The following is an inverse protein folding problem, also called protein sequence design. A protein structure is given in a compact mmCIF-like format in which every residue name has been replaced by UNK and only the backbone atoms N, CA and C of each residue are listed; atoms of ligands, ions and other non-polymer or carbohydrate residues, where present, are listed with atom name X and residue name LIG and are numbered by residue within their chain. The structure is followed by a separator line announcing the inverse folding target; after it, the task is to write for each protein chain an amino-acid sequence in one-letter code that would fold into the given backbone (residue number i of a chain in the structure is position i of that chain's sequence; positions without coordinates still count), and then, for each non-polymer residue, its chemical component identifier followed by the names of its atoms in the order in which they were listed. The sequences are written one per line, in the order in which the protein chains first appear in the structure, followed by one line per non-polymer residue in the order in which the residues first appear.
data_IF_508857532605
#
_entry.id   IF_508857532605
#
_cell.length_a   1.000
_cell.length_b   1.000
_cell.length_c   1.000
_cell.angle_alpha   90.00
_cell.angle_beta   90.00
_cell.angle_gamma   90.00
#
_symmetry.space_group_name_H-M   'P 1'
#
loop_
_entity.id
_entity.type
_entity.pdbx_description
1 polymer ?
#
# COMPACT_ATOMS: atom_id res chain seq x y z
N UNK A 1 34.14 12.17 13.42
CA UNK A 1 33.72 10.96 12.58
C UNK A 1 32.93 11.37 11.41
N UNK A 2 33.57 11.20 10.47
CA UNK A 2 32.96 11.28 9.09
C UNK A 2 32.22 9.90 8.88
N UNK A 3 30.57 10.12 9.07
CA UNK A 3 30.00 8.77 8.74
C UNK A 3 30.01 9.44 6.85
N UNK A 4 30.40 8.46 6.14
CA UNK A 4 30.07 8.50 4.49
C UNK A 4 28.79 7.44 4.64
N UNK A 5 28.63 9.16 3.74
CA UNK A 5 27.32 9.02 2.70
C UNK A 5 27.71 7.82 2.31
N UNK A 6 27.05 7.07 2.07
CA UNK A 6 27.15 5.92 0.64
C UNK A 6 26.71 6.08 -0.38
N UNK A 7 26.95 6.96 -1.33
CA UNK A 7 26.90 7.25 -2.28
C UNK A 7 25.28 6.27 -2.94
N UNK A 8 24.20 6.78 -3.24
CA UNK A 8 23.33 6.12 -3.71
C UNK A 8 23.52 5.46 -5.17
N UNK A 9 24.71 5.76 -5.71
CA UNK A 9 24.78 5.20 -7.22
C UNK A 9 25.42 3.59 -6.63
N UNK A 10 26.48 3.85 -5.77
CA UNK A 10 26.92 2.67 -5.25
C UNK A 10 25.51 1.40 -4.75
N UNK A 11 24.99 1.84 -4.31
CA UNK A 11 23.68 0.77 -3.70
C UNK A 11 23.12 0.61 -4.65
N UNK A 12 22.62 1.32 -5.67
CA UNK A 12 21.66 0.51 -6.94
C UNK A 12 22.53 -0.08 -7.64
N UNK A 13 23.98 -0.06 -7.74
CA UNK A 13 24.98 -1.09 -8.52
C UNK A 13 24.81 -2.33 -7.92
N UNK A 14 25.04 -2.01 -6.05
CA UNK A 14 24.98 -3.36 -5.43
C UNK A 14 23.86 -4.76 -5.84
N UNK A 15 22.33 -3.81 -5.78
CA UNK A 15 21.30 -4.37 -5.97
C UNK A 15 21.17 -4.75 -7.42
N UNK A 16 21.08 -4.23 -8.55
CA UNK A 16 21.36 -4.85 -9.97
C UNK A 16 22.38 -5.83 -10.09
N UNK A 17 23.84 -6.11 -9.29
CA UNK A 17 24.81 -7.09 -9.67
C UNK A 17 24.05 -8.29 -8.54
N UNK A 18 23.24 -7.74 -7.48
CA UNK A 18 22.75 -9.32 -6.64
C UNK A 18 21.37 -10.09 -7.80
N UNK A 19 20.80 -8.77 -8.88
CA UNK A 19 19.24 -9.43 -9.36
C UNK A 19 20.48 -10.07 -10.50
N UNK A 20 21.12 -9.44 -11.07
CA UNK A 20 22.24 -10.11 -12.08
C UNK A 20 22.51 -11.25 -11.99
N UNK A 21 23.13 -11.99 -10.46
CA UNK A 21 23.67 -13.18 -10.04
C UNK A 21 22.50 -14.14 -9.64
N UNK A 22 21.38 -13.39 -9.47
CA UNK A 22 19.58 -14.27 -9.87
C UNK A 22 19.50 -14.66 -8.19
N UNK A 23 19.53 -13.14 -7.20
CA UNK A 23 19.27 -13.93 -5.89
C UNK A 23 17.88 -12.94 -6.39
N UNK A 24 17.24 -12.20 -6.69
CA UNK A 24 15.81 -11.96 -6.72
C UNK A 24 15.33 -13.28 -7.06
N UNK A 25 15.78 -14.15 -7.83
CA UNK A 25 14.96 -15.43 -8.24
C UNK A 25 15.02 -16.35 -7.06
N UNK A 26 15.79 -16.43 -6.26
CA UNK A 26 15.97 -17.25 -4.92
C UNK A 26 15.32 -16.71 -3.75
N UNK A 27 15.02 -15.79 -3.70
CA UNK A 27 14.18 -14.79 -2.68
C UNK A 27 12.76 -14.81 -3.11
N UNK A 28 12.43 -14.88 -4.31
CA UNK A 28 11.10 -15.02 -4.97
C UNK A 28 10.74 -16.59 -4.62
N UNK A 29 11.60 -17.53 -4.96
CA UNK A 29 11.26 -19.25 -4.66
C UNK A 29 11.15 -19.44 -3.16
N UNK A 30 12.00 -18.71 -1.99
CA UNK A 30 11.69 -18.80 -0.74
C UNK A 30 10.23 -18.25 -0.51
N UNK A 31 9.62 -17.14 -1.09
CA UNK A 31 8.05 -16.89 -0.74
C UNK A 31 7.03 -18.05 -1.29
N UNK A 32 7.45 -18.61 -2.28
CA UNK A 32 6.78 -19.55 -3.04
C UNK A 32 6.46 -21.10 -2.30
N UNK A 33 8.17 -21.40 -2.25
CA UNK A 33 8.08 -22.74 -2.40
C UNK A 33 8.53 -22.89 -0.42
N UNK A 34 8.95 -22.09 0.55
CA UNK A 34 9.25 -22.86 1.81
C UNK A 34 8.31 -22.65 2.26
N UNK A 35 7.64 -23.54 3.33
CA UNK A 35 7.09 -23.32 4.54
C UNK A 35 7.33 -22.74 5.70
N UNK A 36 8.64 -22.05 6.02
CA UNK A 36 8.93 -21.48 7.15
C UNK A 36 8.26 -20.09 7.04
N UNK A 37 7.47 -19.46 7.95
CA UNK A 37 6.85 -18.26 7.99
C UNK A 37 7.80 -17.61 8.23
N UNK A 38 8.82 -17.37 8.70
CA UNK A 38 10.09 -16.65 9.65
C UNK A 38 11.29 -16.55 8.04
N UNK A 39 11.50 -17.98 7.29
CA UNK A 39 12.18 -17.42 5.59
C UNK A 39 11.35 -16.80 4.98
N UNK A 40 10.12 -16.74 4.79
CA UNK A 40 9.20 -16.00 4.15
C UNK A 40 9.77 -14.45 4.53
N UNK A 41 9.28 -14.17 5.72
CA UNK A 41 8.79 -12.42 5.78
C UNK A 41 10.67 -12.08 5.72
N UNK A 42 11.77 -12.72 6.14
CA UNK A 42 13.28 -12.40 6.13
C UNK A 42 12.80 -12.39 4.14
N UNK A 43 12.66 -13.32 3.61
CA UNK A 43 12.73 -12.92 2.30
C UNK A 43 11.94 -12.19 1.79
N UNK A 44 10.91 -11.79 2.14
CA UNK A 44 9.81 -10.68 1.75
C UNK A 44 10.81 -9.21 1.95
N UNK A 45 11.04 -8.71 3.50
CA UNK A 45 12.04 -7.81 3.41
C UNK A 45 13.12 -7.60 2.69
N UNK A 46 14.03 -8.37 2.84
CA UNK A 46 15.08 -8.45 1.77
C UNK A 46 14.54 -8.16 0.38
N UNK A 47 13.41 -9.09 -0.56
CA UNK A 47 12.86 -8.48 -1.42
C UNK A 47 12.57 -7.11 -2.02
N UNK A 48 11.84 -6.60 -0.75
CA UNK A 48 11.57 -5.26 -0.82
C UNK A 48 12.99 -4.35 -0.75
N UNK A 49 13.59 -4.50 0.14
CA UNK A 49 15.21 -4.08 -0.25
C UNK A 49 15.71 -4.08 -1.30
N UNK A 50 15.74 -4.60 -1.72
CA UNK A 50 16.60 -4.85 -3.74
C UNK A 50 15.27 -3.93 -4.27
N UNK A 51 14.10 -3.77 -4.17
CA UNK A 51 12.96 -2.70 -4.79
C UNK A 51 13.03 -1.71 -4.89
N UNK A 52 13.90 -1.18 -3.21
CA UNK A 52 13.25 0.11 -2.57
C UNK A 52 13.87 1.26 -3.77
N UNK A 53 14.63 1.05 -4.20
CA UNK A 53 15.28 2.26 -5.68
C UNK A 53 14.83 2.19 -6.93
N UNK A 54 13.78 1.24 -7.10
CA UNK A 54 13.49 1.30 -8.26
C UNK A 54 14.23 0.65 -9.02
N UNK A 55 14.95 -0.17 -8.96
CA UNK A 55 15.58 -1.02 -10.26
C UNK A 55 14.79 -1.27 -11.32
N UNK A 56 14.50 -1.05 -12.38
CA UNK A 56 13.56 -1.26 -13.36
C UNK A 56 13.94 -3.22 -13.51
N UNK A 57 15.12 -3.26 -13.54
CA UNK A 57 16.03 -4.72 -13.91
C UNK A 57 15.26 -5.65 -12.47
N UNK A 58 15.35 -4.80 -11.68
CA UNK A 58 14.78 -6.33 -10.19
C UNK A 58 13.22 -6.25 -11.05
N UNK A 59 12.60 -5.57 -10.64
CA UNK A 59 11.26 -5.23 -11.13
C UNK A 59 10.67 -6.24 -11.93
N UNK A 60 10.98 -6.34 -13.58
CA UNK A 60 11.72 -7.30 -14.67
C UNK A 60 11.42 -8.17 -13.90
N UNK A 61 12.47 -9.11 -13.47
CA UNK A 61 13.26 -9.72 -12.50
C UNK A 61 11.77 -10.47 -11.96
N UNK A 62 11.55 -10.05 -10.94
CA UNK A 62 9.98 -10.59 -10.48
C UNK A 62 8.71 -10.83 -11.01
N UNK A 63 8.95 -10.05 -12.02
CA UNK A 63 7.29 -10.24 -13.22
C UNK A 63 7.96 -11.82 -13.93
N UNK A 64 9.23 -11.32 -14.37
CA UNK A 64 9.57 -12.85 -15.27
C UNK A 64 9.44 -13.74 -14.64
N UNK A 65 9.80 -13.96 -13.33
CA UNK A 65 9.45 -15.26 -12.42
C UNK A 65 8.00 -15.29 -12.26
N UNK A 66 7.17 -14.62 -12.03
CA UNK A 66 5.51 -15.21 -11.90
C UNK A 66 5.10 -15.21 -13.34
N UNK A 67 5.40 -14.80 -13.83
CA UNK A 67 5.24 -15.22 -15.42
C UNK A 67 5.44 -15.94 -16.23
N UNK A 68 6.47 -16.51 -15.78
CA UNK A 68 7.35 -17.57 -16.45
C UNK A 68 7.31 -19.38 -15.55
N UNK A 69 6.91 -19.30 -14.00
CA UNK A 69 7.35 -19.55 -13.66
C UNK A 69 6.26 -20.21 -12.19
N UNK A 70 5.78 -19.40 -11.59
CA UNK A 70 4.19 -20.01 -10.98
C UNK A 70 3.07 -19.63 -11.57
N UNK A 71 2.87 -20.36 -12.53
CA UNK A 71 0.97 -20.81 -13.03
C UNK A 71 0.36 -20.97 -12.09
N UNK A 72 0.38 -20.98 -10.83
CA UNK A 72 -0.12 -21.05 -9.50
C UNK A 72 -0.73 -20.05 -8.76
N UNK A 73 -0.07 -19.18 -9.04
CA UNK A 73 0.08 -17.91 -8.09
C UNK A 73 0.24 -17.83 -6.98
N UNK A 74 1.10 -19.18 -6.18
CA UNK A 74 1.67 -18.93 -5.31
C UNK A 74 2.26 -18.08 -4.90
N UNK A 75 2.99 -17.23 -5.11
CA UNK A 75 4.31 -15.96 -4.85
C UNK A 75 2.79 -14.39 -4.05
N UNK A 76 1.54 -14.91 -5.11
CA UNK A 76 1.08 -13.35 -4.57
C UNK A 76 0.03 -13.76 -3.65
N UNK A 77 -0.43 -14.85 -3.79
CA UNK A 77 -1.28 -15.83 -2.71
C UNK A 77 -0.52 -15.99 -1.20
N UNK A 78 1.01 -15.82 -1.37
CA UNK A 78 1.67 -15.89 -0.63
C UNK A 78 1.72 -14.48 0.44
N UNK A 79 1.61 -13.97 -0.46
CA UNK A 79 1.97 -12.57 0.45
C UNK A 79 0.43 -12.21 0.59
N UNK A 80 -0.74 -12.31 0.07
CA UNK A 80 -1.89 -11.89 0.88
C UNK A 80 -1.57 -12.80 1.75
N UNK A 81 -2.01 -13.92 1.71
CA UNK A 81 -2.60 -14.75 2.99
C UNK A 81 -1.39 -14.46 4.03
N UNK A 82 0.12 -13.76 4.20
CA UNK A 82 0.43 -13.15 4.87
C UNK A 82 0.10 -12.09 5.76
N UNK A 83 -0.13 -10.93 4.62
CA UNK A 83 -1.35 -9.52 4.86
C UNK A 83 -2.53 -9.98 5.54
N UNK A 84 -3.29 -10.85 5.25
CA UNK A 84 -4.37 -11.59 5.73
C UNK A 84 -3.94 -11.85 7.55
N UNK A 85 -3.10 -12.62 7.19
CA UNK A 85 -2.99 -13.23 8.63
C UNK A 85 -3.16 -11.95 9.88
N UNK A 86 -2.43 -10.98 9.44
CA UNK A 86 -1.84 -9.87 10.14
C UNK A 86 -2.90 -9.17 10.64
N UNK A 87 -3.96 -8.75 9.65
CA UNK A 87 -5.12 -7.97 9.82
C UNK A 87 -6.22 -8.69 10.45
N UNK A 88 -6.09 -9.77 10.38
CA UNK A 88 -7.15 -10.93 11.33
C UNK A 88 -6.79 -10.82 12.56
N UNK A 89 -5.46 -11.19 12.98
CA UNK A 89 -4.59 -10.75 14.45
C UNK A 89 -5.03 -9.50 14.93
N UNK A 90 -4.66 -8.39 14.02
CA UNK A 90 -4.80 -6.79 14.65
C UNK A 90 -6.19 -6.43 14.61
N UNK A 91 -7.22 -7.07 13.92
CA UNK A 91 -8.55 -6.85 14.53
C UNK A 91 -8.98 -7.70 15.76
N UNK A 92 -8.25 -8.82 16.07
CA UNK A 92 -8.61 -9.69 17.12
C UNK A 92 -8.25 -8.88 18.36
N UNK A 93 -7.05 -8.25 18.42
CA UNK A 93 -6.50 -8.06 19.37
C UNK A 93 -7.07 -6.59 20.13
N UNK A 94 -7.75 -5.91 18.52
CA UNK A 94 -8.23 -4.43 18.81
C UNK A 94 -10.14 -5.17 20.09
N UNK A 95 -10.42 -6.17 19.42
CA UNK A 95 -12.00 -6.51 20.15
C UNK A 95 -11.62 -7.73 21.29
N UNK A 96 -10.05 -7.56 21.75
CA UNK A 96 -9.95 -8.20 23.14
C UNK A 96 -9.90 -9.86 23.07
N UNK A 97 -9.86 -9.88 21.59
CA UNK A 97 -10.22 -11.35 21.50
C UNK A 97 -8.22 -12.51 22.01
N UNK A 98 -7.49 -12.09 21.51
CA UNK A 98 -6.28 -12.02 22.10
C UNK A 98 -5.85 -11.53 23.20
N UNK A 99 -4.69 -12.02 24.27
CA UNK A 99 -3.87 -11.25 24.74
C UNK A 99 -3.13 -10.51 24.43
N UNK A 100 -3.05 -9.81 24.69
CA UNK A 100 -1.80 -8.20 23.94
C UNK A 100 -0.51 -8.95 24.22
N UNK A 101 0.91 -9.70 23.66
CA UNK A 101 2.14 -9.32 23.68
C UNK A 101 2.22 -8.48 22.62
N UNK A 102 2.84 -7.41 22.95
CA UNK A 102 3.56 -6.27 22.03
C UNK A 102 4.47 -6.97 21.06
N UNK A 103 5.25 -7.80 21.30
CA UNK A 103 5.95 -8.33 20.34
C UNK A 103 5.62 -9.28 19.25
N UNK A 104 4.50 -9.56 19.51
CA UNK A 104 3.59 -10.34 18.38
C UNK A 104 2.46 -9.14 17.93
N UNK A 105 2.27 -8.38 18.52
CA UNK A 105 1.50 -7.26 17.81
C UNK A 105 2.28 -6.52 16.74
N UNK A 106 3.57 -6.05 17.51
CA UNK A 106 4.85 -5.54 16.13
C UNK A 106 5.01 -6.33 15.04
N UNK A 107 4.64 -7.54 15.31
CA UNK A 107 5.75 -8.85 14.28
C UNK A 107 4.50 -8.79 13.25
N UNK A 108 3.29 -8.45 13.87
CA UNK A 108 2.13 -8.78 12.58
C UNK A 108 1.83 -7.15 11.93
N UNK A 109 1.87 -6.07 12.07
CA UNK A 109 2.44 -5.14 11.83
C UNK A 109 3.68 -4.66 11.05
N UNK A 110 4.76 -5.07 11.18
CA UNK A 110 5.88 -5.09 10.80
C UNK A 110 5.64 -6.04 9.48
N UNK A 111 5.10 -7.33 9.54
CA UNK A 111 4.78 -8.24 8.47
C UNK A 111 3.47 -7.48 7.43
N UNK A 112 2.69 -6.72 7.73
CA UNK A 112 1.71 -6.04 6.70
C UNK A 112 2.41 -4.36 6.36
N UNK A 113 3.30 -4.39 7.07
CA UNK A 113 3.91 -3.04 6.17
C UNK A 113 5.00 -3.24 5.53
N UNK A 114 5.28 -4.16 5.41
CA UNK A 114 7.12 -4.70 4.90
C UNK A 114 6.47 -5.44 4.10
N UNK A 115 5.19 -5.93 3.46
CA UNK A 115 4.51 -6.70 2.44
C UNK A 115 4.03 -5.55 1.70
N UNK A 116 2.75 -4.91 1.93
CA UNK A 116 2.51 -3.50 0.69
C UNK A 116 3.62 -2.99 0.86
N UNK A 117 4.54 -2.58 1.34
CA UNK A 117 5.88 -1.66 0.39
C UNK A 117 6.53 -2.65 -0.43
N UNK A 118 6.88 -4.16 -0.39
CA UNK A 118 7.33 -4.93 -1.30
C UNK A 118 6.21 -4.59 -2.75
N UNK A 119 4.63 -4.74 -2.48
CA UNK A 119 4.13 -4.97 -3.59
C UNK A 119 4.04 -3.25 -4.54
N UNK A 120 4.20 -2.41 -3.23
CA UNK A 120 3.93 -0.88 -4.07
C UNK A 120 5.47 -0.92 -4.93
N UNK A 121 6.83 -1.29 -4.13
CA UNK A 121 7.69 -0.99 -5.02
C UNK A 121 7.80 -1.99 -6.70
N UNK A 122 7.29 -3.02 -6.54
CA UNK A 122 7.21 -4.53 -7.56
C UNK A 122 6.66 -3.34 -8.43
N UNK A 123 5.37 -2.55 -8.45
CA UNK A 123 4.60 -2.17 -9.29
C UNK A 123 4.58 -0.43 -9.78
N UNK A 124 5.36 0.16 -9.19
CA UNK A 124 5.31 1.48 -9.15
C UNK A 124 6.17 1.93 -10.12
N UNK A 125 5.53 2.66 -11.32
CA UNK A 125 5.66 2.79 -12.28
C UNK A 125 5.97 1.96 -13.58
N UNK A 126 5.69 0.79 -12.79
CA UNK A 126 5.54 -0.81 -13.59
C UNK A 126 4.35 -1.17 -13.90
N UNK A 127 4.21 -0.79 -15.84
CA UNK A 127 2.60 -0.86 -16.02
C UNK A 127 2.71 -2.54 -16.03
N UNK A 128 3.11 -3.48 -16.14
CA UNK A 128 3.00 -4.84 -16.80
C UNK A 128 2.72 -5.52 -15.12
N UNK A 129 2.98 -4.69 -14.09
CA UNK A 129 3.18 -5.72 -12.82
C UNK A 129 1.57 -4.46 -12.04
N UNK A 130 1.54 -3.59 -12.69
CA UNK A 130 0.47 -3.10 -11.79
C UNK A 130 -1.06 -3.65 -12.49
N UNK A 131 -0.85 -4.16 -13.87
CA UNK A 131 -1.95 -5.17 -14.64
C UNK A 131 -1.73 -6.05 -14.43
N UNK A 132 -0.66 -6.63 -13.81
CA UNK A 132 -0.80 -8.29 -13.05
C UNK A 132 -1.32 -8.15 -12.00
N UNK A 133 -1.26 -7.20 -11.09
CA UNK A 133 -1.42 -7.49 -9.75
C UNK A 133 -3.61 -7.07 -9.95
N UNK A 134 -4.02 -7.23 -10.75
CA UNK A 134 -5.72 -6.85 -11.01
C UNK A 134 -5.67 -7.98 -11.29
N UNK A 135 -5.48 -8.73 -12.72
CA UNK A 135 -5.41 -9.55 -13.31
C UNK A 135 -4.25 -10.41 -13.84
N UNK A 136 -3.92 -11.38 -13.19
CA UNK A 136 -2.81 -12.37 -13.47
C UNK A 136 -2.87 -13.01 -14.67
N UNK A 137 -2.98 -13.11 -16.04
CA UNK A 137 -3.40 -13.86 -17.25
C UNK A 137 -2.83 -14.85 -17.46
N UNK A 138 -0.72 -15.25 -16.75
CA UNK A 138 -0.78 -15.88 -16.89
C UNK A 138 -0.80 -17.08 -15.83
N UNK A 139 -1.71 -16.87 -14.85
CA UNK A 139 -2.12 -17.95 -13.53
C UNK A 139 -3.26 -18.63 -13.95
N UNK A 140 -3.62 -19.76 -13.38
CA UNK A 140 -5.05 -20.53 -13.52
C UNK A 140 -5.63 -20.06 -12.34
N UNK A 141 -5.92 -19.18 -11.51
CA UNK A 141 -6.57 -18.43 -10.69
C UNK A 141 -6.03 -17.29 -10.48
N UNK A 142 -6.33 -16.01 -11.13
CA UNK A 142 -5.61 -15.04 -10.46
C UNK A 142 -6.15 -14.33 -9.21
N UNK A 143 -5.57 -13.17 -8.37
CA UNK A 143 -5.58 -12.77 -7.39
C UNK A 143 -5.48 -11.46 -7.27
N UNK A 144 -6.88 -10.56 -7.08
CA UNK A 144 -6.85 -9.81 -7.44
C UNK A 144 -6.38 -8.98 -6.12
N UNK A 145 -5.08 -8.04 -6.26
CA UNK A 145 -4.70 -7.39 -5.15
C UNK A 145 -4.69 -6.29 -5.01
N UNK A 146 -5.37 -5.62 -6.24
CA UNK A 146 -5.88 -4.19 -6.29
C UNK A 146 -7.35 -4.09 -5.35
N UNK A 147 -7.91 -5.14 -5.65
CA UNK A 147 -9.37 -4.93 -4.31
C UNK A 147 -8.88 -5.25 -2.75
N UNK A 148 -7.85 -6.20 -2.89
CA UNK A 148 -7.64 -6.79 -1.33
C UNK A 148 -6.76 -5.40 -0.96
N UNK A 149 -6.23 -5.06 -1.54
CA UNK A 149 -5.90 -3.64 -0.84
C UNK A 149 -6.85 -2.62 -0.30
N UNK A 150 -7.78 -2.47 -0.76
CA UNK A 150 -9.09 -1.43 -0.95
C UNK A 150 -9.97 -2.12 0.58
N UNK A 151 -10.24 -3.48 0.22
CA UNK A 151 -10.81 -4.21 0.94
C UNK A 151 -10.21 -4.18 2.78
N UNK A 152 -8.90 -4.76 2.65
CA UNK A 152 -7.97 -4.19 3.79
C UNK A 152 -8.24 -2.89 4.47
N UNK A 153 -8.41 -1.83 3.95
CA UNK A 153 -8.42 -0.45 4.17
C UNK A 153 -9.83 -0.21 4.64
N UNK A 154 -10.40 -0.86 4.26
CA UNK A 154 -12.18 -0.72 4.76
C UNK A 154 -12.60 -1.47 5.70
N UNK A 155 -11.42 -2.74 6.45
CA UNK A 155 -11.70 -3.74 7.45
C UNK A 155 -11.22 -2.96 8.50
N UNK A 156 -10.08 -2.25 8.24
CA UNK A 156 -9.09 -1.79 9.31
C UNK A 156 -9.49 -0.26 9.82
N UNK A 157 -9.95 0.39 8.57
CA UNK A 157 -10.45 1.78 8.94
C UNK A 157 -11.94 1.71 9.64
N UNK A 158 -12.72 1.27 8.81
CA UNK A 158 -13.99 0.55 9.14
C UNK A 158 -14.82 1.84 9.24
N UNK A 159 -14.62 2.44 10.17
CA UNK A 159 -15.48 3.50 10.50
C UNK A 159 -15.01 5.39 10.91
N UNK A 160 -15.60 6.42 11.81
CA UNK A 160 -14.34 7.20 11.74
C UNK A 160 -14.07 6.78 13.43
N UNK A 161 -14.69 6.28 14.19
CA UNK A 161 -14.88 5.96 15.74
C UNK A 161 -13.85 5.22 15.93
N UNK A 162 -13.52 4.06 14.64
CA UNK A 162 -12.07 3.17 14.74
C UNK A 162 -11.11 3.78 14.29
N UNK A 163 -11.08 4.86 13.10
CA UNK A 163 -9.86 5.78 12.12
C UNK A 163 -9.24 6.59 13.85
N UNK A 164 -10.10 6.63 14.58
CA UNK A 164 -10.17 8.18 15.75
C UNK A 164 -9.04 7.50 17.14
N UNK A 165 -9.43 6.04 16.74
CA UNK A 165 -8.66 4.68 17.73
C UNK A 165 -7.36 4.43 17.83
N UNK A 166 -7.18 4.63 15.92
CA UNK A 166 -5.88 3.85 15.77
C UNK A 166 -4.34 4.72 16.14
N UNK A 167 -3.74 3.91 16.44
CA UNK A 167 -2.28 4.10 16.86
C UNK A 167 -1.60 4.92 16.01
N UNK A 168 -0.28 6.00 16.26
CA UNK A 168 0.88 5.86 14.91
C UNK A 168 1.16 4.62 14.06
N UNK A 169 1.18 3.71 15.00
CA UNK A 169 1.40 2.39 14.13
C UNK A 169 0.73 1.63 13.18
N UNK A 170 -0.23 1.91 13.69
CA UNK A 170 -1.72 1.25 12.76
C UNK A 170 -2.11 2.47 11.94
N UNK A 171 -1.29 3.88 11.44
CA UNK A 171 -1.63 5.09 11.18
C UNK A 171 -0.55 4.69 9.60
N UNK A 172 0.75 4.44 10.22
CA UNK A 172 1.45 4.32 9.53
C UNK A 172 1.27 2.67 8.48
N UNK A 173 0.45 1.69 8.68
CA UNK A 173 0.03 0.67 8.31
C UNK A 173 -1.55 1.16 6.79
N UNK A 174 -1.96 2.60 7.56
CA UNK A 174 -3.14 2.79 6.77
C UNK A 174 -2.55 3.39 5.45
N UNK A 175 -1.26 4.39 6.03
CA UNK A 175 -0.17 5.02 4.92
C UNK A 175 0.65 4.03 3.74
N UNK A 176 1.00 2.48 4.57
CA UNK A 176 1.38 1.77 3.12
C UNK A 176 0.48 1.09 2.67
N UNK A 177 -0.90 0.90 2.88
CA UNK A 177 -2.11 0.00 2.16
C UNK A 177 -2.52 1.68 1.01
N UNK A 178 -2.15 2.54 1.76
CA UNK A 178 -2.92 3.83 0.52
C UNK A 178 -1.81 4.06 -0.54
N UNK A 179 -0.34 4.50 -0.15
CA UNK A 179 0.92 4.02 -1.19
C UNK A 179 0.62 3.23 -2.02
N UNK A 180 0.32 1.41 -1.43
CA UNK A 180 0.24 0.72 -2.26
C UNK A 180 -0.82 0.49 -3.49
N UNK A 181 -1.95 1.69 -3.14
CA UNK A 181 -2.96 1.62 -3.99
C UNK A 181 -2.81 3.14 -5.00
N UNK A 182 -1.93 3.38 -4.51
CA UNK A 182 -1.54 4.70 -5.19
C UNK A 182 -0.49 4.05 -6.03
N UNK A 183 0.54 2.91 -5.64
CA UNK A 183 1.50 2.96 -6.99
C UNK A 183 0.55 1.78 -8.07
N UNK A 184 -0.28 1.06 -7.53
CA UNK A 184 -1.25 0.52 -8.75
C UNK A 184 -1.64 1.41 -9.97
N UNK A 185 -2.39 2.52 -9.87
CA UNK A 185 -2.83 3.78 -10.66
C UNK A 185 -1.81 4.65 -10.81
N UNK A 186 -0.78 4.55 -10.25
CA UNK A 186 0.24 5.96 -10.57
C UNK A 186 0.76 5.99 -12.08
N UNK A 187 0.79 7.16 -13.16
CA UNK A 187 0.40 6.80 -14.37
C UNK A 187 -0.63 6.55 -14.81
N UNK A 188 -0.39 6.40 -16.12
CA UNK A 188 -1.87 5.80 -17.56
C UNK A 188 -2.11 4.56 -16.95
N UNK A 189 -2.67 4.54 -15.90
CA UNK A 189 -3.21 2.94 -15.96
C UNK A 189 -4.59 2.66 -15.82
N UNK A 190 -5.91 3.09 -17.22
CA UNK A 190 -7.14 3.18 -17.02
C UNK A 190 -8.26 2.01 -16.31
N UNK A 191 -7.80 1.24 -16.37
CA UNK A 191 -8.62 0.00 -15.44
C UNK A 191 -8.28 -0.10 -13.80
N UNK A 192 -6.79 0.18 -13.69
CA UNK A 192 -6.84 0.03 -11.98
C UNK A 192 -7.73 1.38 -11.52
N UNK A 193 -7.38 2.43 -12.22
CA UNK A 193 -8.10 3.15 -11.45
C UNK A 193 -9.57 3.39 -11.84
N UNK A 194 -10.25 3.22 -12.74
CA UNK A 194 -11.55 2.39 -13.02
C UNK A 194 -11.88 1.49 -11.60
N UNK A 195 -10.88 0.56 -11.46
CA UNK A 195 -11.39 -0.59 -10.41
C UNK A 195 -11.22 0.26 -9.17
N UNK A 196 -10.42 0.95 -8.61
CA UNK A 196 -10.05 1.89 -7.30
C UNK A 196 -10.96 2.67 -7.56
N UNK A 197 -11.64 3.30 -8.17
CA UNK A 197 -12.61 4.44 -8.40
C UNK A 197 -14.21 3.67 -7.76
N UNK A 198 -13.77 2.44 -7.87
CA UNK A 198 -15.31 1.75 -7.97
C UNK A 198 -15.37 0.53 -6.50
N UNK A 199 -14.40 0.94 -5.67
CA UNK A 199 -14.15 -0.12 -4.82
C UNK A 199 -14.33 0.76 -3.18
N UNK A 200 -14.72 -0.24 -2.38
CA UNK A 200 -14.33 1.12 -0.65
C UNK A 200 -13.48 1.97 -0.39
N UNK A 201 -12.38 1.62 -1.02
CA UNK A 201 -11.05 2.63 -0.84
C UNK A 201 -11.84 4.02 -1.05
N UNK A 202 -12.96 4.56 -2.05
CA UNK A 202 -12.92 6.14 -2.20
C UNK A 202 -13.81 6.55 -1.04
N UNK A 203 -14.63 5.36 -0.25
CA UNK A 203 -15.65 6.09 0.53
C UNK A 203 -14.51 6.06 2.08
N UNK A 204 -13.21 5.19 2.38
CA UNK A 204 -11.86 4.89 3.05
C UNK A 204 -11.63 6.65 2.65
N UNK A 205 -11.27 6.77 1.42
CA UNK A 205 -10.30 8.28 1.70
C UNK A 205 -11.51 9.30 2.03
N UNK A 206 -12.52 9.48 1.48
CA UNK A 206 -13.08 10.29 2.08
C UNK A 206 -13.57 10.89 3.52
N UNK A 207 -13.81 9.58 4.07
CA UNK A 207 -13.35 9.56 5.88
C UNK A 207 -12.39 10.13 6.05
N UNK A 208 -11.30 9.32 5.83
CA UNK A 208 -10.02 10.17 6.52
C UNK A 208 -9.79 11.31 6.26
N UNK A 209 -10.40 12.31 5.09
CA UNK A 209 -10.00 13.72 4.42
C UNK A 209 -10.88 14.37 5.81
N UNK A 210 -12.46 13.98 5.56
CA UNK A 210 -13.55 14.45 6.65
C UNK A 210 -13.37 14.21 7.66
N UNK A 211 -12.55 13.58 8.14
CA UNK A 211 -12.32 13.31 9.88
C UNK A 211 -11.67 14.48 10.61
N UNK A 212 -12.06 15.34 11.72
CA UNK A 212 -11.49 16.43 11.95
C UNK A 212 -11.08 15.51 13.66
N UNK A 213 -11.57 15.06 14.16
CA UNK A 213 -11.28 14.40 15.04
C UNK A 213 -10.39 13.43 15.66
N UNK A 214 -8.98 13.95 15.24
CA UNK A 214 -8.15 12.95 15.13
C UNK A 214 -7.06 12.79 16.91
N UNK A 215 -7.16 12.02 17.43
CA UNK A 215 -6.17 12.08 18.97
C UNK A 215 -4.93 12.84 18.57
N UNK A 216 -4.50 13.65 19.38
CA UNK A 216 -3.70 14.66 19.60
C UNK A 216 -3.02 13.34 20.62
N UNK A 217 -1.99 12.56 20.32
CA UNK A 217 -1.16 11.80 20.75
C UNK A 217 -0.61 12.85 22.03
N UNK A 218 -1.31 13.07 23.30
CA UNK A 218 -1.32 13.65 24.12
C UNK A 218 0.10 12.34 25.14
N UNK A 219 1.08 11.57 24.64
CA UNK A 219 1.78 11.04 25.33
C UNK A 219 2.73 11.11 25.13
N UNK A 220 3.61 12.14 25.91
CA UNK A 220 4.92 12.63 25.71
C UNK A 220 6.24 12.42 24.88
N UNK A 221 6.21 13.40 24.17
CA UNK A 221 7.38 13.57 23.08
C UNK A 221 7.94 12.48 22.11
N UNK A 222 7.30 11.96 21.23
CA UNK A 222 7.63 11.03 20.12
C UNK A 222 7.03 10.89 19.05
N UNK A 223 5.39 11.32 18.79
CA UNK A 223 4.81 11.96 17.54
C UNK A 223 4.27 13.03 17.71
N UNK A 224 4.46 13.95 16.40
CA UNK A 224 3.44 15.09 16.07
C UNK A 224 2.63 14.59 16.03
N UNK A 225 1.22 14.42 16.57
CA UNK A 225 0.05 13.65 16.24
C UNK A 225 -0.52 14.59 15.10
N UNK A 226 -0.61 15.98 14.67
CA UNK A 226 -0.54 16.85 13.50
C UNK A 226 0.05 16.47 12.29
N UNK A 227 1.61 16.23 12.86
CA UNK A 227 1.98 15.88 11.27
C UNK A 227 1.57 14.22 11.30
N UNK A 228 0.78 13.04 11.73
CA UNK A 228 0.57 12.21 11.56
C UNK A 228 -1.40 11.48 10.77
N UNK A 229 -1.69 12.78 11.36
CA UNK A 229 -3.21 13.63 10.35
C UNK A 229 -2.81 13.66 8.79
N UNK A 230 -1.53 14.98 9.04
CA UNK A 230 -1.33 15.46 7.55
C UNK A 230 -0.91 14.40 6.54
N UNK A 231 0.34 13.45 6.99
CA UNK A 231 0.79 12.05 6.10
C UNK A 231 -0.34 11.34 5.53
N UNK A 232 -1.28 10.73 6.67
CA UNK A 232 -2.86 10.13 5.97
C UNK A 232 -3.68 10.85 5.34
N UNK A 233 -3.47 12.09 5.79
CA UNK A 233 -4.66 12.94 4.45
C UNK A 233 -4.07 12.94 2.89
N UNK A 234 -3.00 13.32 3.08
CA UNK A 234 -2.21 13.25 1.88
C UNK A 234 -2.34 11.87 1.04
N UNK A 235 -2.22 11.14 1.42
CA UNK A 235 -2.30 9.36 1.24
C UNK A 235 -3.59 9.70 0.46
N UNK A 236 -4.24 9.58 1.41
CA UNK A 236 -5.87 9.51 0.43
C UNK A 236 -6.28 10.20 -0.65
N UNK A 237 -5.87 11.65 -0.55
CA UNK A 237 -5.78 12.58 -1.43
C UNK A 237 -5.37 12.04 -2.96
N UNK A 238 -4.01 11.96 -2.51
CA UNK A 238 -3.23 10.87 -3.67
C UNK A 238 -4.10 9.98 -4.36
N UNK A 239 -4.60 9.12 -3.48
CA UNK A 239 -5.31 7.73 -4.41
C UNK A 239 -6.10 8.53 -5.07
N UNK A 240 -7.12 9.39 -4.23
CA UNK A 240 -8.14 10.20 -5.07
C UNK A 240 -7.75 10.73 -6.60
N UNK A 241 -5.83 11.18 -6.42
CA UNK A 241 -6.06 11.90 -7.80
C UNK A 241 -5.30 11.42 -8.45
N UNK A 242 -4.46 9.89 -8.56
CA UNK A 242 -4.09 8.98 -9.42
C UNK A 242 -5.38 8.40 -10.03
N UNK A 243 -6.66 7.95 -9.38
CA UNK A 243 -8.16 7.57 -10.21
C UNK A 243 -8.21 8.39 -11.04
N UNK A 244 -7.99 9.50 -11.22
CA UNK A 244 -8.26 10.81 -12.19
C UNK A 244 -6.56 11.14 -13.65
N UNK A 245 -5.53 10.66 -13.06
CA UNK A 245 -4.25 10.88 -13.94
C UNK A 245 -4.64 10.56 -15.31
N UNK A 246 -4.42 11.48 -16.25
CA UNK A 246 -4.79 10.99 -17.33
C UNK A 246 -5.31 10.47 -18.49
N UNK A 247 -6.72 10.66 -17.85
CA UNK A 247 -7.88 10.01 -18.32
C UNK A 247 -8.36 10.94 -19.73
N UNK A 248 -9.05 10.28 -20.46
CA UNK A 248 -9.18 11.08 -21.31
C UNK A 248 -11.25 10.84 -21.22
N UNK A 249 -11.32 10.10 -20.46
CA UNK A 249 -13.06 9.96 -20.40
C UNK A 249 -13.83 9.97 -19.20
N UNK A 250 -14.73 10.62 -19.09
CA UNK A 250 -15.27 10.67 -17.74
C UNK A 250 -15.86 9.93 -16.77
N UNK A 251 -15.65 8.35 -16.98
CA UNK A 251 -16.45 7.26 -16.28
C UNK A 251 -15.98 7.59 -15.05
N UNK A 252 -14.45 7.41 -14.63
CA UNK A 252 -13.81 7.72 -13.36
C UNK A 252 -14.62 8.83 -12.54
N UNK A 253 -14.36 10.10 -13.46
CA UNK A 253 -15.24 11.02 -12.92
C UNK A 253 -16.45 11.09 -12.59
N UNK A 254 -17.49 10.59 -13.30
CA UNK A 254 -19.06 9.99 -12.91
C UNK A 254 -19.23 9.25 -11.48
N UNK A 255 -18.14 8.52 -11.16
CA UNK A 255 -18.28 7.58 -10.53
C UNK A 255 -17.95 8.17 -9.04
N UNK A 256 -16.53 8.70 -8.87
CA UNK A 256 -16.14 9.75 -7.65
C UNK A 256 -17.21 10.91 -7.75
N UNK A 257 -17.96 11.57 -8.45
CA UNK A 257 -19.10 12.57 -8.00
C UNK A 257 -20.05 11.97 -7.98
N UNK A 258 -20.64 10.65 -8.02
CA UNK A 258 -21.61 9.84 -7.27
C UNK A 258 -21.18 9.09 -5.81
N UNK A 259 -20.37 9.13 -6.11
CA UNK A 259 -19.90 8.65 -4.60
C UNK A 259 -19.54 9.88 -3.54
N UNK A 260 -19.14 10.50 -4.28
CA UNK A 260 -18.69 11.99 -3.13
C UNK A 260 -19.58 12.47 -2.21
N UNK A 261 -19.40 12.37 -0.76
CA UNK A 261 -20.35 13.34 -0.19
C UNK A 261 -20.30 14.89 -0.08
N UNK A 262 -21.58 15.28 0.34
CA UNK A 262 -21.91 16.98 0.18
C UNK A 262 -20.67 17.50 1.57
N UNK A 263 -20.25 17.04 2.24
CA UNK A 263 -19.53 17.49 3.17
C UNK A 263 -18.24 17.54 2.89
N UNK A 264 -17.59 16.46 2.06
CA UNK A 264 -15.88 16.54 1.55
C UNK A 264 -16.45 17.99 0.50
N UNK A 265 -17.20 18.09 -0.78
CA UNK A 265 -17.24 19.18 -1.54
C UNK A 265 -17.46 20.28 -0.66
N UNK A 266 -17.83 20.51 0.46
CA UNK A 266 -17.90 21.96 1.08
C UNK A 266 -16.91 21.69 1.75
N UNK A 267 -16.25 20.73 2.37
CA UNK A 267 -14.87 21.50 2.86
C UNK A 267 -14.02 21.77 2.21
N UNK A 268 -13.78 21.11 0.82
CA UNK A 268 -12.73 21.41 -0.05
C UNK A 268 -13.17 22.82 -0.82
N UNK A 269 -14.51 23.10 -1.18
CA UNK A 269 -14.95 24.57 -1.28
C UNK A 269 -15.02 25.39 -0.68
N UNK A 270 -14.51 25.15 0.49
CA UNK A 270 -14.72 26.26 2.19
C UNK A 270 -13.21 26.98 1.99
N UNK A 271 -12.24 26.13 1.23
CA UNK A 271 -10.72 26.51 1.33
C UNK A 271 -10.52 27.33 -0.23
N UNK A 272 -11.54 26.76 -1.05
CA UNK A 272 -10.98 27.24 -2.48
C UNK A 272 -11.70 28.81 -2.27
N UNK A 273 -12.98 29.03 -1.58
CA UNK A 273 -14.18 30.45 -1.52
C UNK A 273 -13.10 31.29 -1.36
N UNK A 274 -12.44 31.69 -0.37
CA UNK A 274 -11.08 32.71 -0.12
C UNK A 274 -10.38 33.40 -1.48
N UNK A 275 -9.49 31.70 -1.36
CA UNK A 275 -8.48 31.94 -2.94
C UNK A 275 -9.44 32.59 -4.24
N UNK A 276 -10.54 32.16 -4.47
CA UNK A 276 -11.44 32.43 -5.50
C UNK A 276 -11.51 33.98 -5.45
N UNK A 277 -11.78 34.61 -4.73
CA UNK A 277 -12.20 36.11 -4.05
C UNK A 277 -11.20 36.81 -4.29
N UNK A 278 -9.73 36.74 -4.40
CA UNK A 278 -8.48 37.29 -5.00
C UNK A 278 -7.80 37.27 -6.15
N UNK A 279 -8.90 36.48 -6.86
CA UNK A 279 -8.60 36.23 -8.60
C UNK A 279 -9.83 37.22 -9.34
#
# INVERSE_FOLDING_TARGET
DQKKKVVPSFEKSIREVLSDAGFTGVLYNIICLVPSKELVKVATKLLRSLLETGAESVKAAVYNQASNHDKSGKFFKQLRNQIQASLDYLLREREGDVGTEEVILNEHMDTCSSSFELLEFMCSRYLDMQNAFRVQKFNRTSIDLVAFGSEFLDQFVKSSANLEQLDSRELELVISALEFIIACCQGPCPDNQLHVASSPAVQVCQLIITNDDWKEDAAEGLIDGPKMKIRVQDAAIKVLAVCLEGRTDQEVHKILAQNFDDELLKSALSVLTPKMQEQ
#
